data_IF_738921801827
#
_entry.id   IF_738921801827
#
_cell.length_a   1.000
_cell.length_b   1.000
_cell.length_c   1.000
_cell.angle_alpha   90.00
_cell.angle_beta   90.00
_cell.angle_gamma   90.00
#
_symmetry.space_group_name_H-M   'P 1'
#
loop_
_entity.id
_entity.type
_entity.pdbx_description
1 polymer ?
#
# COMPACT_ATOMS: atom_id res chain seq x y z
N UNK A 1 12.57 9.03 -26.05
CA UNK A 1 12.38 9.88 -24.71
C UNK A 1 12.30 9.50 -23.50
N UNK A 2 13.32 9.57 -22.52
CA UNK A 2 13.40 9.06 -21.39
C UNK A 2 12.70 9.28 -20.59
N UNK A 3 11.51 8.67 -20.63
CA UNK A 3 10.25 8.73 -19.60
C UNK A 3 10.46 9.02 -17.99
N UNK A 4 10.72 9.89 -17.47
CA UNK A 4 10.89 10.25 -16.25
C UNK A 4 9.73 10.47 -15.37
N UNK A 5 10.09 9.16 -14.50
CA UNK A 5 8.70 8.98 -13.54
C UNK A 5 9.22 9.17 -11.86
N UNK A 6 8.00 9.93 -11.17
CA UNK A 6 8.15 9.98 -9.73
C UNK A 6 8.10 9.15 -9.20
N UNK A 7 9.08 9.06 -8.17
CA UNK A 7 8.59 7.96 -7.07
C UNK A 7 8.21 8.48 -5.63
N UNK A 8 7.13 8.75 -5.23
CA UNK A 8 6.77 9.18 -3.64
C UNK A 8 7.26 8.07 -3.00
N UNK A 9 7.99 8.44 -1.93
CA UNK A 9 8.32 7.86 -0.77
C UNK A 9 7.20 6.95 0.44
N UNK A 10 5.98 7.39 0.50
CA UNK A 10 4.89 6.89 0.84
C UNK A 10 4.28 5.59 0.34
N UNK A 11 4.15 5.83 -0.97
CA UNK A 11 3.94 4.33 -1.88
C UNK A 11 5.28 3.57 -1.68
N UNK A 12 6.01 3.89 -2.35
CA UNK A 12 7.15 2.66 -2.30
C UNK A 12 7.44 2.63 -0.68
N UNK A 13 7.15 3.05 0.64
CA UNK A 13 7.38 2.62 1.49
C UNK A 13 5.86 1.65 1.99
N UNK A 14 5.03 1.51 1.48
CA UNK A 14 3.83 0.29 1.23
C UNK A 14 4.26 -0.84 0.94
N UNK A 15 5.49 -1.07 -0.28
CA UNK A 15 5.70 -2.04 -0.72
C UNK A 15 7.34 -2.90 0.32
N UNK A 16 6.89 -4.04 0.57
CA UNK A 16 7.70 -4.80 0.84
C UNK A 16 9.10 -5.02 0.51
N UNK A 17 10.06 -4.83 1.03
CA UNK A 17 11.29 -4.76 0.33
C UNK A 17 11.76 -6.46 -0.39
N UNK A 18 12.70 -6.32 -1.40
CA UNK A 18 12.79 -7.80 -1.85
C UNK A 18 13.80 -8.06 -1.26
N UNK A 19 14.64 -9.29 -0.97
CA UNK A 19 15.53 -9.80 -0.57
C UNK A 19 16.68 -9.68 -1.46
N UNK A 20 17.65 -9.55 -1.24
CA UNK A 20 18.91 -9.38 -2.08
C UNK A 20 18.93 -10.27 -3.07
N UNK A 21 18.65 -11.18 -3.28
CA UNK A 21 18.77 -12.87 -3.93
C UNK A 21 17.79 -12.52 -4.80
N UNK A 22 16.30 -12.29 -4.18
CA UNK A 22 15.10 -11.78 -5.50
C UNK A 22 15.62 -10.82 -6.04
N UNK A 23 15.87 -9.51 -5.98
CA UNK A 23 16.69 -8.51 -6.91
C UNK A 23 17.30 -8.90 -7.74
N UNK A 24 18.44 -9.73 -7.29
CA UNK A 24 19.23 -9.71 -8.31
C UNK A 24 18.86 -11.04 -9.16
N UNK A 25 17.96 -11.49 -9.36
CA UNK A 25 17.14 -12.23 -9.91
C UNK A 25 16.11 -11.53 -10.75
N UNK A 26 15.13 -10.73 -10.54
CA UNK A 26 14.82 -10.18 -11.12
C UNK A 26 15.44 -9.27 -12.03
N UNK A 27 16.65 -8.62 -11.89
CA UNK A 27 17.60 -8.24 -12.67
C UNK A 27 17.90 -8.69 -13.38
N UNK A 28 18.05 -10.14 -13.24
CA UNK A 28 18.80 -10.74 -14.23
C UNK A 28 17.61 -11.10 -15.33
N UNK A 29 16.17 -11.58 -15.19
CA UNK A 29 15.40 -12.02 -15.93
C UNK A 29 15.30 -10.40 -17.05
N UNK A 30 15.19 -9.64 -16.18
CA UNK A 30 14.99 -8.01 -17.05
C UNK A 30 15.93 -8.19 -17.97
N UNK A 31 17.35 -8.29 -17.52
CA UNK A 31 18.75 -8.14 -18.79
C UNK A 31 18.07 -9.45 -19.99
N UNK A 32 18.12 -10.35 -19.61
CA UNK A 32 17.74 -11.58 -20.38
C UNK A 32 16.72 -11.27 -21.06
N UNK A 33 15.24 -11.07 -20.78
CA UNK A 33 14.59 -10.59 -21.58
C UNK A 33 14.48 -9.15 -22.44
N UNK A 34 15.45 -8.41 -22.26
CA UNK A 34 15.76 -7.45 -23.23
C UNK A 34 14.63 -6.23 -23.06
N UNK A 35 13.45 -6.38 -22.25
CA UNK A 35 12.44 -5.87 -22.05
C UNK A 35 11.71 -6.26 -20.46
N UNK A 36 11.17 -4.70 -20.12
CA UNK A 36 10.43 -5.19 -18.93
C UNK A 36 8.57 -6.09 -19.50
N UNK A 37 8.30 -6.80 -19.54
CA UNK A 37 7.30 -7.40 -20.20
C UNK A 37 5.62 -6.71 -19.64
N UNK A 38 6.01 -6.80 -18.04
CA UNK A 38 4.79 -5.97 -17.66
C UNK A 38 4.96 -4.76 -16.78
N UNK A 39 3.74 -4.05 -17.50
CA UNK A 39 4.28 -1.98 -17.29
C UNK A 39 4.11 -1.69 -16.30
N UNK A 40 5.25 -0.86 -15.84
CA UNK A 40 4.71 -0.14 -14.59
C UNK A 40 3.50 0.67 -14.69
N UNK A 41 2.74 0.43 -13.28
CA UNK A 41 1.66 1.41 -13.25
C UNK A 41 1.73 2.65 -12.48
N UNK A 42 1.16 3.95 -13.04
CA UNK A 42 1.24 4.98 -13.14
C UNK A 42 0.08 5.99 -12.90
N UNK A 43 0.19 6.74 -11.77
CA UNK A 43 -0.88 7.51 -11.50
C UNK A 43 -0.20 9.21 -11.17
N UNK A 44 -0.87 9.87 -12.22
CA UNK A 44 -0.59 11.16 -12.45
C UNK A 44 1.47 11.49 -12.55
N UNK A 45 1.81 10.49 -13.22
CA UNK A 45 3.26 10.37 -13.13
C UNK A 45 4.02 10.37 -12.11
N UNK A 46 2.95 9.54 -11.30
CA UNK A 46 3.97 8.81 -10.07
C UNK A 46 3.73 7.12 -10.01
N UNK A 47 4.69 6.79 -9.88
CA UNK A 47 4.55 4.89 -10.07
C UNK A 47 4.00 4.61 -8.47
N UNK A 48 3.08 3.93 -9.05
CA UNK A 48 2.26 2.45 -8.09
C UNK A 48 2.27 1.58 -7.75
N UNK A 49 2.76 0.78 -9.13
CA UNK A 49 3.47 -0.23 -9.18
C UNK A 49 4.86 -0.69 -9.87
N UNK A 50 5.54 -1.41 -9.60
CA UNK A 50 6.74 -1.34 -10.13
C UNK A 50 8.16 -1.05 -9.61
N UNK A 51 7.84 -0.47 -8.46
CA UNK A 51 8.91 0.41 -8.22
C UNK A 51 10.49 -0.48 -8.17
N UNK A 52 10.49 -1.66 -8.15
CA UNK A 52 11.94 -2.45 -8.24
C UNK A 52 12.31 -2.42 -9.35
N UNK A 53 11.25 -3.01 -10.57
CA UNK A 53 11.52 -2.97 -11.96
C UNK A 53 12.02 -1.61 -12.47
N UNK A 54 11.60 -0.50 -11.88
CA UNK A 54 11.73 0.70 -12.17
C UNK A 54 13.33 1.35 -11.93
N UNK A 55 13.76 0.99 -10.34
CA UNK A 55 15.29 1.17 -9.93
C UNK A 55 16.39 0.48 -10.73
N UNK A 56 15.98 -0.96 -11.37
CA UNK A 56 16.81 -1.64 -12.32
C UNK A 56 16.80 -0.89 -13.48
N UNK A 57 15.55 -0.54 -14.16
CA UNK A 57 15.58 0.60 -15.21
C UNK A 57 16.24 1.62 -15.05
N UNK A 58 16.57 2.23 -13.71
CA UNK A 58 17.50 3.50 -13.93
C UNK A 58 18.98 3.08 -14.13
N UNK A 59 19.50 1.56 -13.85
CA UNK A 59 20.52 1.83 -14.18
C UNK A 59 21.00 1.09 -15.65
N UNK A 60 20.00 0.63 -16.02
CA UNK A 60 19.71 -0.13 -17.46
C UNK A 60 18.81 0.71 -18.61
N UNK A 61 19.43 1.58 -18.66
CA UNK A 61 18.45 3.13 -19.86
C UNK A 61 18.33 2.32 -21.19
N UNK A 62 18.77 1.40 -21.55
CA UNK A 62 18.69 0.87 -22.61
C UNK A 62 17.73 -0.36 -23.03
N UNK A 63 16.79 -0.42 -21.68
CA UNK A 63 15.90 -1.72 -21.52
C UNK A 63 14.85 -0.68 -21.71
N UNK A 64 14.17 -1.22 -22.74
CA UNK A 64 12.62 -1.01 -22.54
C UNK A 64 11.46 -1.00 -22.05
N UNK A 65 10.72 -0.54 -21.61
CA UNK A 65 9.32 -0.68 -20.31
C UNK A 65 8.39 0.16 -21.30
N UNK A 66 6.88 -0.11 -21.05
CA UNK A 66 5.38 0.19 -20.93
C UNK A 66 4.74 0.96 -19.65
N UNK A 67 3.97 1.87 -19.31
CA UNK A 67 3.31 2.04 -18.07
C UNK A 67 2.17 2.17 -18.48
N UNK A 68 1.04 1.54 -17.71
CA UNK A 68 0.02 2.25 -17.56
C UNK A 68 -1.03 2.80 -16.14
N UNK A 69 -1.56 3.95 -17.25
CA UNK A 69 -1.93 4.89 -16.23
C UNK A 69 -2.89 4.49 -15.84
N UNK A 70 -3.33 4.35 -14.31
CA UNK A 70 -4.32 3.92 -13.67
C UNK A 70 -5.23 5.13 -12.91
N UNK A 71 -6.18 5.32 -13.02
CA UNK A 71 -6.80 6.62 -12.32
C UNK A 71 -7.38 5.88 -10.79
N UNK A 72 -7.27 7.00 -9.83
CA UNK A 72 -7.28 6.84 -8.46
C UNK A 72 -8.49 8.42 -8.21
N UNK A 73 -9.30 8.42 -7.47
CA UNK A 73 -10.44 9.63 -6.70
C UNK A 73 -9.49 10.53 -6.10
N UNK A 74 -8.44 9.86 -4.89
CA UNK A 74 -7.36 10.19 -4.32
C UNK A 74 -6.26 9.40 -3.85
N UNK A 75 -5.51 10.32 -3.28
CA UNK A 75 -4.36 9.35 -2.78
C UNK A 75 -4.37 8.32 -1.92
N UNK A 76 -5.53 7.85 -0.94
CA UNK A 76 -5.46 7.19 0.09
C UNK A 76 -6.23 5.94 -0.84
N UNK A 77 -7.03 6.38 -1.91
CA UNK A 77 -7.59 5.03 -2.40
C UNK A 77 -6.76 4.07 -3.49
N UNK A 78 -5.19 5.04 -3.87
CA UNK A 78 -4.39 5.01 -4.15
C UNK A 78 -3.41 3.61 -3.37
N UNK A 79 -3.16 4.38 -2.11
CA UNK A 79 -2.07 3.43 -1.43
C UNK A 79 -2.97 1.79 -1.05
N UNK A 80 -4.53 1.95 -0.69
CA UNK A 80 -5.64 1.09 -0.05
C UNK A 80 -5.13 -0.43 -1.59
N UNK A 81 -5.15 0.20 -3.20
CA UNK A 81 -5.00 -0.27 -4.21
C UNK A 81 -3.31 -1.01 -3.75
N UNK A 82 -3.00 -0.30 -3.71
CA UNK A 82 -0.90 -0.84 -3.76
C UNK A 82 -1.04 -1.86 -2.49
N UNK A 83 -1.79 -1.70 -1.39
CA UNK A 83 -1.54 -2.48 -0.07
C UNK A 83 -2.28 -3.91 -0.39
N UNK A 84 -3.34 -3.67 -1.21
CA UNK A 84 -4.61 -5.17 -1.56
C UNK A 84 -3.72 -5.74 -2.80
N UNK A 85 -3.20 -5.20 -3.32
CA UNK A 85 -2.01 -5.81 -4.75
C UNK A 85 -0.65 -6.58 -3.87
N UNK A 86 -0.31 -5.97 -3.07
CA UNK A 86 1.22 -6.62 -2.38
C UNK A 86 0.35 -7.99 -1.37
N UNK A 87 -1.06 -7.69 -1.19
CA UNK A 87 -1.47 -8.95 -0.01
C UNK A 87 -1.33 -10.26 -1.24
N UNK A 88 -1.44 -9.92 -2.23
CA UNK A 88 -1.50 -10.72 -3.54
C UNK A 88 -0.05 -11.91 -3.62
N UNK A 89 1.04 -11.80 -2.98
CA UNK A 89 2.24 -11.88 -3.22
C UNK A 89 2.12 -13.30 -2.10
N UNK A 90 3.20 -14.64 -2.87
CA UNK A 90 3.34 -15.69 -1.73
C UNK A 90 4.24 -15.48 -0.78
N UNK A 91 5.04 -14.64 -0.97
CA UNK A 91 6.41 -14.51 0.19
C UNK A 91 6.35 -13.37 1.23
N UNK A 92 5.24 -13.12 1.72
CA UNK A 92 4.95 -12.39 2.64
C UNK A 92 5.64 -13.01 4.06
N UNK A 93 6.01 -11.97 4.71
CA UNK A 93 5.91 -12.33 6.29
C UNK A 93 4.85 -12.52 6.95
N UNK A 94 4.58 -12.75 8.27
CA UNK A 94 3.75 -12.66 9.11
C UNK A 94 3.22 -11.01 9.30
N UNK A 95 4.43 -10.61 9.55
CA UNK A 95 4.53 -9.12 9.83
C UNK A 95 4.48 -8.26 8.45
N UNK A 96 4.77 -8.71 7.48
CA UNK A 96 4.64 -7.75 6.45
C UNK A 96 2.84 -7.87 6.14
N UNK A 97 2.23 -9.21 6.37
CA UNK A 97 0.87 -9.42 6.03
C UNK A 97 0.06 -8.25 7.16
N UNK A 98 0.26 -8.48 8.29
CA UNK A 98 -0.80 -7.57 9.30
C UNK A 98 -0.18 -6.28 9.05
N UNK A 99 1.21 -5.73 8.72
CA UNK A 99 1.41 -4.00 8.45
C UNK A 99 0.75 -4.09 7.20
N UNK A 100 0.30 -4.51 5.71
CA UNK A 100 -0.24 -4.33 4.59
C UNK A 100 -1.83 -4.40 4.86
N UNK A 101 -2.10 -5.46 5.81
CA UNK A 101 -4.08 -4.67 6.34
C UNK A 101 -4.58 -3.94 7.29
N UNK A 102 -3.62 -3.85 7.98
CA UNK A 102 -3.77 -1.94 9.10
C UNK A 102 -3.18 -1.13 7.54
N UNK A 103 -2.48 -1.01 6.76
CA UNK A 103 -2.34 0.17 6.04
C UNK A 103 -3.26 0.45 5.31
N UNK A 104 -3.96 -1.41 4.70
CA UNK A 104 -5.00 -1.20 3.63
C UNK A 104 -6.17 -0.42 4.29
N UNK A 105 -6.68 -0.62 5.49
CA UNK A 105 -8.06 -0.29 6.23
C UNK A 105 -7.72 1.26 6.72
N UNK A 106 -6.60 1.66 7.07
CA UNK A 106 -6.66 3.03 7.49
C UNK A 106 -6.77 4.15 6.11
N UNK A 107 -6.02 3.40 5.03
CA UNK A 107 -6.03 4.02 3.94
C UNK A 107 -7.79 4.17 3.33
N UNK A 108 -8.60 2.79 3.29
CA UNK A 108 -10.12 2.80 3.21
C UNK A 108 -10.63 3.70 3.91
N UNK A 109 -10.70 3.36 5.27
CA UNK A 109 -10.86 4.78 5.81
C UNK A 109 -10.82 5.72 5.62
N UNK A 110 -9.83 6.63 5.70
CA UNK A 110 -9.66 7.71 5.38
C UNK A 110 -10.07 8.51 3.64
N UNK A 111 -9.69 7.65 2.51
CA UNK A 111 -10.60 7.69 1.15
C UNK A 111 -12.45 8.28 1.58
N UNK A 112 -12.50 6.81 2.22
CA UNK A 112 -14.05 7.73 2.71
C UNK A 112 -14.62 8.71 3.13
N UNK A 113 -13.93 8.89 4.51
CA UNK A 113 -14.09 10.34 5.34
C UNK A 113 -13.86 11.65 3.86
N UNK A 114 -12.86 11.21 2.97
CA UNK A 114 -13.03 12.49 2.13
C UNK A 114 -14.19 12.61 1.39
N UNK A 115 -14.88 11.50 0.77
CA UNK A 115 -15.98 11.49 0.00
C UNK A 115 -17.18 11.36 0.67
N UNK A 116 -17.23 11.52 2.18
CA UNK A 116 -18.09 12.05 3.03
C UNK A 116 -17.80 13.84 3.24
N UNK A 117 -16.84 14.58 3.25
CA UNK A 117 -16.76 16.13 3.34
C UNK A 117 -16.85 16.51 2.18
N UNK A 118 -16.87 15.92 1.07
CA UNK A 118 -17.29 16.56 -0.27
C UNK A 118 -18.60 16.87 -0.65
N UNK A 119 -19.45 15.86 0.43
CA UNK A 119 -20.97 15.67 -0.16
C UNK A 119 -21.67 16.80 1.33
N UNK A 120 -20.80 17.69 1.78
CA UNK A 120 -21.55 17.93 3.01
C UNK A 120 -22.25 19.27 2.59
N UNK A 121 -21.97 19.74 1.09
CA UNK A 121 -22.53 21.09 0.56
C UNK A 121 -23.88 20.60 -0.27
N UNK A 122 -24.41 19.17 -0.38
CA UNK A 122 -25.52 18.92 -1.02
C UNK A 122 -26.71 18.33 -0.26
N UNK A 123 -26.92 18.68 0.88
CA UNK A 123 -27.73 18.17 2.25
C UNK A 123 -28.22 19.15 2.70
N UNK A 124 -29.12 20.28 1.69
CA UNK A 124 -30.43 21.04 2.70
C UNK A 124 -31.85 19.90 1.98
N UNK A 125 -32.14 19.09 2.88
CA UNK A 125 -33.30 18.79 2.71
C UNK A 125 -33.10 17.40 2.86
N UNK A 126 -32.88 16.59 4.42
CA UNK A 126 -33.75 15.43 4.56
C UNK A 126 -34.25 15.35 6.34
N UNK A 127 -34.81 16.11 7.00
CA UNK A 127 -35.66 15.76 8.23
C UNK A 127 -35.80 13.91 8.24
N UNK A 128 -34.51 13.67 8.84
CA UNK A 128 -34.55 12.22 8.75
C UNK A 128 -33.81 11.83 10.15
N UNK A 129 -34.24 11.14 10.99
CA UNK A 129 -33.56 10.46 12.23
C UNK A 129 -32.84 9.39 11.83
N UNK A 130 -31.65 9.77 11.19
CA UNK A 130 -30.50 8.39 11.14
C UNK A 130 -29.27 8.91 11.95
N UNK A 131 -28.64 8.20 12.89
CA UNK A 131 -27.48 8.70 13.55
C UNK A 131 -26.47 7.93 12.39
N UNK A 132 -25.81 8.52 11.62
CA UNK A 132 -24.50 8.15 10.97
C UNK A 132 -23.78 7.84 11.76
N UNK A 133 -23.77 7.09 12.36
CA UNK A 133 -22.14 6.80 13.59
C UNK A 133 -21.46 6.48 12.58
N UNK A 134 -19.85 7.28 13.04
CA UNK A 134 -19.04 6.68 11.68
C UNK A 134 -18.64 5.60 12.09
N UNK A 135 -18.49 5.08 13.03
CA UNK A 135 -18.04 3.46 13.61
C UNK A 135 -18.72 2.56 12.73
N UNK A 136 -20.24 2.66 12.56
CA UNK A 136 -20.91 1.74 11.57
C UNK A 136 -20.26 1.58 10.15
N UNK A 137 -19.61 2.71 9.85
CA UNK A 137 -19.00 2.65 8.24
C UNK A 137 -17.78 2.23 8.01
N UNK A 138 -17.11 2.18 9.07
CA UNK A 138 -16.03 1.64 9.67
C UNK A 138 -15.97 -0.12 10.08
N UNK A 139 -17.22 -0.22 10.22
CA UNK A 139 -17.33 -2.05 10.90
C UNK A 139 -17.60 -2.62 9.34
N UNK A 140 -18.00 -1.73 8.46
CA UNK A 140 -18.33 -2.83 7.01
C UNK A 140 -17.24 -2.42 5.80
N UNK A 141 -16.14 -1.75 6.08
CA UNK A 141 -15.26 -1.42 5.68
C UNK A 141 -14.13 -2.64 6.59
N UNK A 142 -14.05 -2.98 7.38
CA UNK A 142 -13.66 -4.00 8.82
C UNK A 142 -13.79 -5.39 7.83
N UNK A 143 -15.07 -5.55 8.63
CA UNK A 143 -15.30 -6.90 8.10
C UNK A 143 -15.20 -7.10 6.19
N UNK A 144 -15.42 -6.59 5.44
CA UNK A 144 -15.11 -6.47 4.55
C UNK A 144 -13.45 -7.13 3.97
N UNK A 145 -12.50 -6.32 4.42
CA UNK A 145 -11.14 -6.54 4.93
C UNK A 145 -11.36 -8.04 5.23
N UNK A 146 -11.17 -8.33 6.31
CA UNK A 146 -11.40 -9.28 7.40
C UNK A 146 -12.11 -10.51 6.41
N UNK A 147 -13.06 -10.61 5.73
CA UNK A 147 -13.42 -11.83 4.85
C UNK A 147 -12.31 -11.60 3.23
N UNK A 148 -11.63 -10.66 2.88
CA UNK A 148 -10.77 -10.80 1.73
C UNK A 148 -9.71 -11.61 2.18
N UNK A 149 -8.89 -11.21 3.39
CA UNK A 149 -7.82 -11.45 3.84
C UNK A 149 -7.73 -13.35 4.74
N UNK A 150 -9.24 -13.04 4.58
CA UNK A 150 -9.50 -14.82 5.51
C UNK A 150 -8.68 -14.12 6.82
N UNK A 151 -9.40 -13.29 7.92
CA UNK A 151 -9.11 -12.91 9.10
C UNK A 151 -10.23 -12.93 9.43
N UNK A 152 -10.11 -11.88 10.85
CA UNK A 152 -10.95 -11.54 11.94
C UNK A 152 -11.54 -9.81 12.23
N UNK A 153 -12.35 -8.99 12.42
CA UNK A 153 -12.58 -8.01 12.36
C UNK A 153 -11.54 -7.08 13.57
N UNK A 154 -11.70 -8.65 14.54
CA UNK A 154 -10.47 -7.83 15.45
C UNK A 154 -8.81 -7.91 15.13
N UNK A 155 -8.63 -8.77 13.97
CA UNK A 155 -7.11 -8.95 13.55
C UNK A 155 -6.70 -7.95 12.59
N UNK A 156 -7.94 -7.07 12.08
CA UNK A 156 -7.78 -5.71 11.21
C UNK A 156 -7.81 -4.98 11.94
N UNK A 157 -8.28 -4.38 13.29
CA UNK A 157 -8.30 -3.89 13.70
C UNK A 157 -6.41 -4.05 14.97
N UNK A 158 -6.20 -4.84 15.05
CA UNK A 158 -4.58 -4.86 15.60
C UNK A 158 -3.78 -4.51 14.90
N UNK A 159 -4.03 -4.64 13.17
CA UNK A 159 -3.39 -4.78 12.27
C UNK A 159 -2.94 -2.88 11.93
N UNK A 160 -4.47 -2.60 12.20
CA UNK A 160 -4.33 -1.20 12.10
C UNK A 160 -3.28 -0.32 13.46
N UNK A 161 -2.90 -0.62 14.42
CA UNK A 161 -2.47 -0.52 15.11
C UNK A 161 -0.90 -1.18 15.55
N UNK A 162 -1.02 -1.66 14.65
CA UNK A 162 0.56 -2.31 14.82
C UNK A 162 1.41 -1.65 13.11
N UNK A 163 0.44 -1.63 12.03
CA UNK A 163 0.66 -0.65 11.51
C UNK A 163 1.47 1.10 11.56
N UNK A 164 0.32 1.92 12.35
CA UNK A 164 0.72 2.56 12.69
C UNK A 164 1.75 2.92 14.01
N UNK A 165 1.90 1.91 14.62
CA UNK A 165 2.90 1.81 15.58
C UNK A 165 4.62 2.20 14.29
N UNK A 166 4.54 0.53 13.66
CA UNK A 166 5.54 1.15 12.56
C UNK A 166 6.31 1.51 12.17
N UNK A 167 5.23 2.70 11.90
CA UNK A 167 5.54 3.91 11.12
C UNK A 167 6.16 4.70 12.12
N UNK A 168 5.27 4.90 13.18
CA UNK A 168 6.02 5.83 14.26
C UNK A 168 7.51 5.45 14.50
N UNK A 169 7.58 4.21 14.77
CA UNK A 169 8.87 3.89 15.16
C UNK A 169 10.06 4.05 14.02
N UNK A 170 9.71 4.18 12.95
CA UNK A 170 10.63 4.07 11.41
C UNK A 170 10.74 5.97 11.62
N UNK A 171 9.76 6.76 12.22
CA UNK A 171 10.17 8.17 12.32
C UNK A 171 11.12 8.74 13.55
N UNK A 172 11.35 7.25 14.34
CA UNK A 172 12.15 7.99 15.71
C UNK A 172 13.42 6.96 14.97
N UNK A 173 13.26 6.15 14.54
CA UNK A 173 15.14 5.30 14.09
C UNK A 173 14.27 5.08 12.66
N UNK A 174 14.97 5.57 12.05
CA UNK A 174 14.82 4.56 10.37
C UNK A 174 15.90 3.51 10.21
N UNK A 175 14.83 2.81 9.58
CA UNK A 175 15.38 1.67 9.07
C UNK A 175 14.86 0.41 10.17
N UNK A 176 14.28 0.85 11.27
CA UNK A 176 13.21 -0.39 12.53
C UNK A 176 12.10 -0.66 11.61
N UNK A 177 11.67 -0.15 10.76
CA UNK A 177 10.57 -0.91 9.96
C UNK A 177 11.09 -2.16 9.19
N UNK A 178 12.11 -2.28 8.41
CA UNK A 178 12.57 -3.11 7.40
C UNK A 178 13.12 -4.46 8.65
N UNK A 179 13.52 -3.96 9.49
CA UNK A 179 13.84 -5.66 10.68
C UNK A 179 12.37 -5.51 11.62
N UNK A 180 11.90 -5.06 11.60
CA UNK A 180 10.06 -5.45 12.29
C UNK A 180 9.50 -6.06 10.71
N UNK A 181 9.57 -5.97 9.60
CA UNK A 181 8.82 -6.25 8.80
C UNK A 181 9.37 -8.12 8.14
N UNK A 182 11.37 -7.65 8.41
CA UNK A 182 11.26 -8.90 8.05
C UNK A 182 11.32 -10.14 9.04
N UNK A 183 10.85 -9.58 10.33
CA UNK A 183 10.91 -10.55 11.54
C UNK A 183 12.09 -10.33 12.40
N UNK A 184 13.04 -9.85 12.13
CA UNK A 184 14.56 -9.63 12.70
C UNK A 184 14.27 -9.13 14.01
N UNK A 185 13.33 -8.21 14.14
CA UNK A 185 13.29 -7.64 15.59
C UNK A 185 11.50 -8.19 15.43
N UNK A 186 11.14 -8.74 16.94
CA UNK A 186 10.10 -9.19 17.78
C UNK A 186 9.53 -7.61 18.14
N UNK A 187 8.68 -6.78 17.80
CA UNK A 187 8.26 -5.62 18.61
C UNK A 187 7.26 -6.75 19.73
N UNK A 188 7.68 -6.49 21.21
CA UNK A 188 6.52 -6.58 22.29
C UNK A 188 5.26 -5.74 22.23
N UNK A 189 4.31 -6.47 22.42
CA UNK A 189 2.90 -5.95 22.12
C UNK A 189 3.03 -5.30 23.47
N UNK A 190 3.59 -4.36 24.35
CA UNK A 190 3.37 -4.06 25.32
C UNK A 190 4.15 -2.40 24.89
N UNK A 191 3.86 -1.33 23.79
CA UNK A 191 4.01 -0.62 23.82
C UNK A 191 2.88 0.04 23.25
#
# INVERSE_FOLDING_TARGET
>A
MSLHLNIDPEFAGKIPPLREEELKQLEENILADGVVINPLIVWNGVIVDGHNRYRILQQHPEIQFTTYEKAFPDRYAAIAWICRNQLGRRNLTPQQFKYLVGQRYDAEKQSKGLEFQGNQYTSQDRSGLGQNDPDQKSHGTRSRIAKETQTSDSYVRRAEHFAKGVDAAEEVEPGIKQEILTGSIKPTEKA
#
